data_IF_559051326635
#
_entry.id   IF_559051326635
#
_cell.length_a   1.000
_cell.length_b   1.000
_cell.length_c   1.000
_cell.angle_alpha   90.00
_cell.angle_beta   90.00
_cell.angle_gamma   90.00
#
_symmetry.space_group_name_H-M   'P 1'
#
loop_
_entity.id
_entity.type
_entity.pdbx_description
1 polymer ?
#
# COMPACT_ATOMS: atom_id res chain seq x y z
N UNK A 1 -75.34 -7.99 19.14
CA UNK A 1 -74.66 -8.36 19.68
C UNK A 1 -73.73 -9.44 19.06
N UNK A 2 -72.43 -8.79 18.73
CA UNK A 2 -71.32 -9.43 17.58
C UNK A 2 -70.57 -9.50 18.34
N UNK A 3 -69.61 -9.75 19.33
CA UNK A 3 -68.49 -9.52 19.73
C UNK A 3 -67.49 -10.36 19.08
N UNK A 4 -67.14 -9.46 18.86
CA UNK A 4 -65.77 -9.78 17.68
C UNK A 4 -63.91 -9.73 18.85
N UNK A 5 -63.64 -10.73 19.02
CA UNK A 5 -62.06 -11.20 19.74
C UNK A 5 -61.27 -10.45 18.90
N UNK A 6 -60.86 -9.67 19.42
CA UNK A 6 -58.92 -9.36 19.13
C UNK A 6 -58.51 -10.31 19.77
N UNK A 7 -57.81 -11.39 18.62
CA UNK A 7 -56.49 -12.43 19.38
C UNK A 7 -55.24 -11.73 19.00
N UNK A 8 -54.54 -11.76 19.74
CA UNK A 8 -52.80 -11.07 19.70
C UNK A 8 -52.00 -12.00 18.89
N UNK A 9 -52.19 -11.84 17.47
CA UNK A 9 -50.46 -12.08 16.86
C UNK A 9 -49.06 -11.72 17.54
N UNK A 10 -49.27 -12.05 18.69
CA UNK A 10 -47.62 -11.46 19.14
C UNK A 10 -46.37 -12.11 18.00
N UNK A 11 -45.97 -11.88 17.15
CA UNK A 11 -44.89 -12.25 16.37
C UNK A 11 -43.71 -12.02 17.00
N UNK A 12 -43.17 -13.17 17.36
CA UNK A 12 -41.96 -13.93 17.87
C UNK A 12 -41.05 -12.81 17.46
N UNK A 13 -40.21 -11.84 18.28
CA UNK A 13 -39.12 -11.47 17.51
C UNK A 13 -37.84 -11.89 17.81
N UNK A 14 -37.93 -13.16 17.25
CA UNK A 14 -36.57 -14.11 17.99
C UNK A 14 -36.53 -14.86 16.44
N UNK A 15 -36.67 -14.39 15.49
CA UNK A 15 -36.29 -15.39 14.59
C UNK A 15 -34.79 -14.42 13.83
N UNK A 16 -33.88 -14.77 14.59
CA UNK A 16 -32.55 -15.26 13.58
C UNK A 16 -32.16 -14.66 12.18
N UNK A 17 -31.83 -13.38 12.70
CA UNK A 17 -30.41 -12.84 12.26
C UNK A 17 -29.29 -13.60 12.15
N UNK A 18 -29.03 -14.73 11.41
CA UNK A 18 -27.95 -15.38 11.76
C UNK A 18 -27.12 -14.24 10.40
N UNK A 19 -26.44 -13.34 11.36
CA UNK A 19 -24.96 -12.49 10.32
C UNK A 19 -24.15 -14.16 9.97
N UNK A 20 -24.35 -14.02 8.41
CA UNK A 20 -23.98 -14.99 7.66
C UNK A 20 -22.26 -14.12 7.64
N UNK A 21 -21.61 -14.27 8.57
CA UNK A 21 -20.11 -14.32 8.16
C UNK A 21 -19.66 -15.12 6.82
N UNK A 22 -19.88 -14.99 6.04
CA UNK A 22 -19.70 -14.87 4.78
C UNK A 22 -18.30 -15.50 5.13
N UNK A 23 -17.29 -16.31 5.63
CA UNK A 23 -16.08 -16.36 5.39
C UNK A 23 -15.26 -16.33 4.32
N UNK A 24 -14.59 -15.07 4.01
CA UNK A 24 -14.16 -14.68 3.31
C UNK A 24 -12.47 -16.13 2.71
N UNK A 25 -12.64 -16.65 1.65
CA UNK A 25 -11.79 -17.75 1.44
C UNK A 25 -11.13 -16.70 0.76
N UNK A 26 -9.80 -16.78 0.97
CA UNK A 26 -8.32 -16.21 0.71
C UNK A 26 -7.93 -17.33 -0.61
N UNK A 27 -7.68 -16.22 -1.65
CA UNK A 27 -6.80 -17.63 -2.98
C UNK A 27 -5.35 -16.80 -2.79
N UNK A 28 -4.77 -17.67 -1.21
CA UNK A 28 -3.58 -17.26 -0.93
C UNK A 28 -2.39 -17.65 -2.33
N UNK A 29 -1.30 -17.20 -2.56
CA UNK A 29 -0.64 -17.70 -3.37
C UNK A 29 0.72 -18.44 -2.76
N UNK A 30 1.17 -19.44 -3.13
CA UNK A 30 1.94 -20.07 -2.99
C UNK A 30 3.79 -19.73 -2.72
N UNK A 31 4.10 -20.13 -1.58
CA UNK A 31 5.68 -19.52 -1.28
C UNK A 31 6.44 -19.40 -2.49
N UNK A 32 6.14 -20.16 -3.41
CA UNK A 32 6.91 -20.54 -4.56
C UNK A 32 6.83 -19.17 -5.60
N UNK A 33 5.16 -19.09 -5.74
CA UNK A 33 4.63 -17.93 -6.80
C UNK A 33 5.00 -16.61 -5.82
N UNK A 34 5.11 -16.53 -4.79
CA UNK A 34 5.59 -15.02 -3.30
C UNK A 34 6.93 -14.84 -3.84
N UNK A 35 8.15 -16.06 -3.71
CA UNK A 35 9.29 -15.63 -3.96
C UNK A 35 9.63 -15.44 -5.43
N UNK A 36 9.03 -16.07 -6.52
CA UNK A 36 9.60 -15.79 -7.95
C UNK A 36 8.77 -13.87 -8.04
N UNK A 37 7.64 -13.92 -7.66
CA UNK A 37 7.67 -12.26 -7.90
C UNK A 37 8.65 -11.01 -7.06
N UNK A 38 9.09 -12.15 -6.04
CA UNK A 38 10.15 -11.18 -5.23
C UNK A 38 11.55 -10.88 -5.98
N UNK A 39 11.58 -11.91 -6.49
CA UNK A 39 13.21 -12.07 -7.69
C UNK A 39 12.67 -11.55 -8.45
N UNK A 40 11.48 -11.23 -9.09
CA UNK A 40 11.35 -10.77 -10.36
C UNK A 40 11.50 -9.03 -9.90
N UNK A 41 10.25 -8.75 -8.99
CA UNK A 41 10.51 -7.25 -8.63
C UNK A 41 11.92 -6.73 -8.00
N UNK A 42 12.64 -7.54 -7.51
CA UNK A 42 14.16 -7.62 -6.92
C UNK A 42 14.83 -6.60 -8.65
N UNK A 43 14.89 -7.66 -9.03
CA UNK A 43 15.43 -7.43 -10.31
C UNK A 43 15.22 -6.01 -11.37
N UNK A 44 13.90 -6.14 -11.10
CA UNK A 44 12.95 -4.79 -11.44
C UNK A 44 13.70 -3.22 -10.91
N UNK A 45 13.78 -3.57 -9.27
CA UNK A 45 14.34 -2.02 -8.86
C UNK A 45 15.49 -2.57 -8.67
N UNK A 46 16.17 -2.99 -9.09
CA UNK A 46 18.00 -2.99 -9.09
C UNK A 46 18.19 -2.54 -11.05
N UNK A 47 17.10 -2.36 -11.86
CA UNK A 47 17.13 -1.75 -12.71
C UNK A 47 16.71 -0.42 -13.27
N UNK A 48 15.96 -0.23 -12.05
CA UNK A 48 15.29 0.93 -11.83
C UNK A 48 16.43 1.93 -11.03
N UNK A 49 17.14 1.41 -9.67
CA UNK A 49 18.02 1.80 -9.36
C UNK A 49 19.55 2.31 -10.19
N UNK A 50 20.05 1.41 -11.19
CA UNK A 50 20.55 1.38 -12.03
C UNK A 50 20.47 3.13 -13.52
N UNK A 51 19.09 2.93 -13.17
CA UNK A 51 18.16 4.46 -14.56
C UNK A 51 18.75 5.80 -13.24
N UNK A 52 17.67 5.74 -11.89
CA UNK A 52 17.89 6.86 -11.21
C UNK A 52 19.67 7.20 -11.10
N UNK A 53 20.39 6.48 -11.30
CA UNK A 53 21.95 6.69 -10.76
C UNK A 53 22.86 7.21 -11.97
N UNK A 54 22.18 7.21 -13.37
CA UNK A 54 22.21 7.49 -14.33
C UNK A 54 21.70 9.32 -14.84
N UNK A 55 20.57 9.83 -14.50
CA UNK A 55 20.47 10.46 -14.01
C UNK A 55 20.62 11.76 -13.32
N UNK A 56 20.90 11.05 -11.99
CA UNK A 56 22.11 11.56 -11.10
C UNK A 56 23.38 12.06 -11.18
N UNK A 57 23.92 11.14 -12.20
CA UNK A 57 24.95 11.45 -12.88
C UNK A 57 25.24 12.53 -14.01
N UNK A 58 23.71 12.55 -14.33
CA UNK A 58 23.58 13.60 -15.77
C UNK A 58 23.63 14.80 -14.89
N UNK A 59 23.21 14.70 -13.70
CA UNK A 59 22.78 16.07 -12.81
C UNK A 59 24.27 16.67 -12.22
N UNK A 60 24.95 15.57 -11.83
CA UNK A 60 26.07 16.13 -11.18
C UNK A 60 26.77 16.54 -12.33
N UNK A 61 27.79 17.41 -11.47
CA UNK A 61 28.97 18.69 -12.18
C UNK A 61 30.17 17.53 -12.47
N UNK A 62 30.46 16.80 -13.13
CA UNK A 62 31.68 15.71 -12.84
C UNK A 62 31.66 16.28 -14.97
N UNK A 63 33.15 15.59 -14.99
CA UNK A 63 33.93 16.13 -15.82
C UNK A 63 33.25 14.95 -16.81
N UNK A 64 33.73 15.43 -17.85
CA UNK A 64 32.83 14.64 -19.39
C UNK A 64 33.42 13.27 -19.44
N UNK A 65 34.87 12.94 -18.91
CA UNK A 65 35.63 11.53 -19.52
C UNK A 65 34.95 10.92 -18.02
N UNK A 66 34.87 11.28 -16.83
CA UNK A 66 33.87 11.02 -16.08
C UNK A 66 32.66 10.53 -15.58
N UNK A 67 31.90 11.11 -16.64
CA UNK A 67 30.68 10.71 -16.70
C UNK A 67 30.21 9.53 -17.38
N UNK A 68 31.07 9.40 -19.02
CA UNK A 68 31.33 8.19 -19.75
C UNK A 68 31.60 6.94 -19.04
N UNK A 69 32.49 7.61 -18.62
CA UNK A 69 32.89 5.91 -17.62
C UNK A 69 31.70 5.52 -17.11
N UNK A 70 31.69 6.27 -15.96
CA UNK A 70 30.16 5.79 -15.07
C UNK A 70 29.10 5.28 -15.86
N UNK A 71 29.04 5.81 -16.54
CA UNK A 71 27.47 5.78 -17.85
C UNK A 71 28.23 3.94 -17.88
N UNK A 72 29.19 4.32 -18.67
CA UNK A 72 29.12 2.80 -19.23
C UNK A 72 29.38 1.87 -18.72
N UNK A 73 29.48 2.02 -17.18
CA UNK A 73 29.64 0.46 -15.99
C UNK A 73 28.42 0.33 -15.54
N UNK A 74 27.38 1.73 -15.75
CA UNK A 74 26.05 1.39 -15.27
C UNK A 74 25.39 0.60 -16.31
N UNK A 75 25.63 0.51 -17.82
CA UNK A 75 25.57 -0.27 -19.06
C UNK A 75 25.80 -1.41 -18.78
N UNK A 76 27.07 -1.87 -18.39
CA UNK A 76 27.65 -3.09 -18.25
C UNK A 76 26.68 -4.13 -17.42
N UNK A 77 26.50 -3.26 -15.96
CA UNK A 77 25.94 -3.68 -14.71
C UNK A 77 24.11 -4.54 -15.31
N UNK A 78 23.57 -3.35 -16.51
CA UNK A 78 22.10 -3.25 -17.04
C UNK A 78 22.56 -4.76 -18.11
N UNK A 79 23.41 -4.80 -18.65
CA UNK A 79 23.11 -6.00 -19.56
C UNK A 79 23.88 -7.35 -18.84
N UNK A 80 24.36 -7.04 -17.89
CA UNK A 80 24.60 -8.05 -17.04
C UNK A 80 23.13 -8.70 -16.12
N UNK A 81 22.60 -8.30 -15.83
CA UNK A 81 21.10 -7.89 -15.09
C UNK A 81 20.29 -8.29 -15.99
N UNK A 82 19.89 -7.71 -16.97
CA UNK A 82 19.12 -8.53 -18.52
C UNK A 82 19.44 -9.73 -18.81
N UNK A 83 20.64 -10.53 -18.74
CA UNK A 83 20.93 -12.12 -18.97
C UNK A 83 19.82 -12.86 -17.61
N UNK A 84 19.68 -11.95 -16.46
CA UNK A 84 19.09 -13.09 -15.73
C UNK A 84 17.54 -12.91 -15.13
N UNK A 85 17.11 -12.08 -16.14
CA UNK A 85 15.69 -11.94 -16.51
C UNK A 85 14.83 -13.27 -16.99
N UNK A 86 15.47 -14.11 -17.82
CA UNK A 86 15.24 -15.27 -18.15
C UNK A 86 14.63 -16.66 -17.44
N UNK A 87 14.99 -16.23 -16.05
CA UNK A 87 14.99 -17.10 -15.07
C UNK A 87 13.30 -16.86 -14.37
N UNK A 88 13.05 -15.04 -14.32
CA UNK A 88 12.13 -14.58 -14.15
C UNK A 88 10.78 -14.72 -14.18
N UNK A 89 9.34 -14.37 -13.78
CA UNK A 89 8.02 -14.35 -14.77
C UNK A 89 7.31 -12.94 -14.32
N UNK A 90 8.51 -11.87 -15.12
CA UNK A 90 8.09 -10.57 -15.37
C UNK A 90 6.55 -10.44 -15.73
N UNK A 91 6.57 -8.95 -14.96
CA UNK A 91 4.82 -8.80 -16.33
C UNK A 91 5.27 -8.11 -17.37
N UNK A 92 4.32 -7.60 -18.12
CA UNK A 92 4.71 -6.98 -19.21
C UNK A 92 5.19 -5.55 -19.08
N UNK A 93 4.38 -5.02 -18.31
CA UNK A 93 5.28 -3.72 -17.69
C UNK A 93 6.76 -3.55 -17.12
N UNK A 94 7.22 -4.32 -16.32
CA UNK A 94 8.20 -5.01 -16.08
C UNK A 94 9.35 -5.19 -16.95
N UNK A 95 8.50 -6.38 -18.36
CA UNK A 95 9.40 -6.76 -19.22
C UNK A 95 9.98 -5.11 -20.36
N UNK A 96 8.86 -4.10 -20.50
CA UNK A 96 9.23 -2.89 -21.18
C UNK A 96 9.84 -2.14 -20.92
N UNK A 97 9.72 -1.88 -19.10
CA UNK A 97 11.16 -1.00 -18.72
C UNK A 97 12.46 -1.81 -18.88
N UNK A 98 12.31 -3.06 -18.16
CA UNK A 98 14.09 -3.94 -18.51
C UNK A 98 14.38 -3.40 -20.22
N UNK A 99 13.51 -3.82 -21.03
CA UNK A 99 13.80 -3.76 -22.48
C UNK A 99 14.65 -2.35 -22.93
N UNK A 100 13.79 -1.67 -22.09
CA UNK A 100 14.58 0.20 -22.58
C UNK A 100 16.19 0.15 -22.61
N UNK A 101 16.47 0.74 -23.72
CA UNK A 101 17.91 1.27 -23.13
C UNK A 101 18.25 2.39 -22.19
N UNK A 102 19.30 1.85 -21.24
CA UNK A 102 19.43 2.55 -19.70
C UNK A 102 19.45 4.22 -20.35
N UNK A 103 18.86 5.04 -19.38
CA UNK A 103 19.18 6.79 -19.75
C UNK A 103 17.70 6.81 -19.90
N UNK A 104 17.02 6.25 -20.93
CA UNK A 104 16.18 6.67 -21.66
C UNK A 104 14.70 6.92 -21.46
N UNK A 105 14.70 6.49 -19.84
CA UNK A 105 13.25 6.61 -19.35
C UNK A 105 13.42 8.18 -18.51
N UNK A 106 11.97 8.66 -18.65
CA UNK A 106 12.30 9.89 -18.10
C UNK A 106 12.15 10.00 -16.60
N UNK A 107 12.55 10.92 -15.78
CA UNK A 107 11.72 11.03 -14.26
C UNK A 107 10.70 10.52 -13.63
N UNK A 108 9.50 10.96 -14.30
CA UNK A 108 7.97 11.00 -14.42
C UNK A 108 8.32 9.00 -14.12
N UNK A 109 8.34 8.76 -15.15
CA UNK A 109 8.22 6.95 -15.51
C UNK A 109 9.05 6.46 -14.44
N UNK A 110 10.43 6.65 -13.92
CA UNK A 110 10.94 6.30 -12.95
C UNK A 110 10.29 6.40 -11.12
N UNK A 111 9.68 7.83 -11.48
CA UNK A 111 9.03 8.57 -10.30
C UNK A 111 7.31 7.60 -9.95
N UNK A 112 7.03 7.38 -10.84
CA UNK A 112 5.47 6.29 -10.95
C UNK A 112 5.90 4.81 -10.73
N UNK A 113 7.23 4.50 -10.74
CA UNK A 113 7.44 3.15 -10.71
C UNK A 113 8.30 2.92 -8.98
N UNK A 114 8.19 4.04 -8.40
CA UNK A 114 8.92 4.27 -6.81
C UNK A 114 8.38 3.42 -5.89
N UNK A 115 6.72 3.34 -6.17
CA UNK A 115 6.13 2.67 -5.04
C UNK A 115 6.38 1.20 -5.31
N UNK A 116 6.80 0.98 -5.71
CA UNK A 116 7.10 -0.89 -6.11
C UNK A 116 7.82 -1.47 -4.94
N UNK A 117 8.56 -0.60 -4.60
CA UNK A 117 9.32 -0.90 -2.69
C UNK A 117 8.61 -1.61 -2.33
N UNK A 118 7.30 -0.57 -1.86
CA UNK A 118 5.98 -1.16 -0.27
C UNK A 118 5.71 -1.62 -0.90
N UNK A 119 5.53 -2.90 -2.37
CA UNK A 119 4.96 -3.97 -3.09
C UNK A 119 5.77 -5.04 -2.17
N UNK A 120 7.33 -4.33 -2.57
CA UNK A 120 8.27 -5.59 -2.70
C UNK A 120 8.45 -5.93 -1.11
N UNK A 121 9.03 -4.88 -0.57
CA UNK A 121 8.45 -5.06 1.17
C UNK A 121 7.87 -5.91 1.55
N UNK A 122 6.51 -6.03 0.93
CA UNK A 122 5.30 -6.78 1.76
C UNK A 122 5.38 -8.22 1.01
N UNK A 123 6.13 -8.49 -0.34
CA UNK A 123 6.34 -10.30 -0.74
C UNK A 123 7.54 -10.57 0.17
N UNK A 124 8.42 -10.04 0.66
CA UNK A 124 9.53 -10.30 1.68
C UNK A 124 8.92 -10.27 3.13
N UNK A 125 8.09 -9.30 3.60
CA UNK A 125 7.67 -10.17 4.69
C UNK A 125 6.83 -11.11 4.80
N UNK A 126 5.74 -11.25 3.84
CA UNK A 126 5.25 -12.42 3.15
C UNK A 126 5.94 -13.92 3.41
N UNK A 127 7.19 -14.10 2.63
CA UNK A 127 8.11 -14.98 2.93
C UNK A 127 8.93 -15.13 4.10
N UNK A 128 8.59 -14.58 5.34
CA UNK A 128 9.22 -14.52 6.05
C UNK A 128 10.78 -14.02 6.47
N UNK A 129 10.99 -13.70 5.41
CA UNK A 129 12.71 -12.60 5.30
C UNK A 129 12.55 -10.82 5.63
N UNK A 130 11.45 -10.60 6.06
CA UNK A 130 11.15 -9.52 6.96
C UNK A 130 10.81 -9.61 8.02
N UNK A 131 11.21 -9.44 9.57
CA UNK A 131 9.87 -9.70 10.63
C UNK A 131 9.02 -9.29 10.79
N UNK A 132 8.74 -7.52 10.43
CA UNK A 132 7.51 -6.83 10.22
C UNK A 132 7.57 -6.36 9.48
N UNK A 133 6.49 -5.58 8.83
CA UNK A 133 5.79 -4.63 8.18
C UNK A 133 5.91 -2.97 9.00
N UNK A 134 7.02 -1.99 8.60
CA UNK A 134 6.84 -0.95 8.77
C UNK A 134 5.79 -0.18 8.81
N UNK A 135 5.34 0.95 10.27
CA UNK A 135 4.27 1.82 10.20
C UNK A 135 3.94 2.25 9.02
N UNK A 136 2.47 2.19 8.95
CA UNK A 136 2.16 3.07 7.37
C UNK A 136 2.76 4.85 7.21
N UNK A 137 3.28 5.46 8.13
CA UNK A 137 3.75 6.64 7.83
C UNK A 137 5.43 5.88 7.47
N UNK A 138 6.16 5.08 7.42
CA UNK A 138 7.54 4.92 7.32
C UNK A 138 7.27 4.05 5.75
N UNK A 139 8.32 4.25 4.79
CA UNK A 139 8.43 3.65 3.80
C UNK A 139 9.56 2.10 4.06
N UNK A 140 9.38 1.49 3.36
CA UNK A 140 10.42 0.41 3.16
C UNK A 140 11.66 0.31 3.31
N UNK A 141 12.71 0.61 4.38
CA UNK A 141 13.96 0.92 4.49
C UNK A 141 14.86 0.19 2.88
N UNK A 142 15.38 0.76 1.90
CA UNK A 142 15.31 -0.14 0.71
C UNK A 142 17.22 -1.11 0.79
N UNK A 143 17.93 -0.42 1.92
CA UNK A 143 19.01 -1.37 2.25
C UNK A 143 18.45 -3.03 3.22
N UNK A 144 17.75 -3.11 3.14
CA UNK A 144 17.01 -4.07 4.24
C UNK A 144 16.57 -4.66 3.24
N UNK A 145 15.60 -4.73 2.01
CA UNK A 145 14.80 -4.64 1.37
C UNK A 145 16.04 -5.46 0.14
N UNK A 146 16.99 -5.16 0.16
CA UNK A 146 17.92 -5.47 -1.34
C UNK A 146 18.70 -6.61 -0.28
N UNK A 147 19.30 -6.70 0.81
CA UNK A 147 19.95 -7.57 2.00
C UNK A 147 19.19 -8.60 1.74
N UNK A 148 17.79 -8.59 2.26
CA UNK A 148 17.08 -10.30 2.49
C UNK A 148 16.86 -10.78 1.47
N UNK A 149 16.99 -11.07 0.48
CA UNK A 149 17.36 -11.98 -0.63
C UNK A 149 18.61 -12.42 -0.66
N UNK A 150 19.37 -12.18 -0.66
CA UNK A 150 21.02 -12.60 -1.28
C UNK A 150 20.77 -12.46 -2.84
N UNK A 151 19.54 -11.93 -3.82
CA UNK A 151 20.24 -11.79 -4.59
C UNK A 151 20.70 -11.11 -4.99
N UNK A 152 22.24 -11.36 -6.26
CA UNK A 152 22.90 -10.40 -7.11
C UNK A 152 22.57 -10.13 -8.51
N UNK A 153 21.69 -9.17 -8.93
CA UNK A 153 21.03 -8.99 -9.99
C UNK A 153 21.82 -9.48 -11.46
N UNK A 154 23.34 -9.26 -11.40
CA UNK A 154 24.13 -9.42 -12.58
C UNK A 154 24.23 -11.09 -12.28
N UNK A 155 23.98 -11.93 -11.60
CA UNK A 155 24.17 -13.08 -10.78
C UNK A 155 23.38 -14.07 -11.08
N UNK A 156 23.12 -15.06 -12.28
CA UNK A 156 21.92 -15.74 -12.24
C UNK A 156 21.79 -16.89 -11.20
N UNK A 157 22.96 -17.64 -10.76
CA UNK A 157 23.17 -18.53 -10.04
C UNK A 157 22.38 -18.00 -8.56
N UNK A 158 22.43 -16.89 -8.06
CA UNK A 158 21.48 -16.08 -7.02
C UNK A 158 20.60 -16.01 -7.24
N UNK A 159 19.73 -16.14 -8.00
CA UNK A 159 18.37 -15.96 -8.33
C UNK A 159 17.67 -17.87 -7.98
N UNK A 160 18.74 -18.28 -8.74
CA UNK A 160 18.37 -19.33 -8.84
C UNK A 160 18.63 -20.39 -7.41
N UNK A 161 19.28 -19.79 -6.48
CA UNK A 161 19.58 -20.12 -5.47
C UNK A 161 18.90 -19.56 -4.17
N UNK A 162 18.10 -18.39 -4.67
CA UNK A 162 16.76 -17.90 -3.62
C UNK A 162 15.85 -18.62 -4.09
N UNK A 163 15.23 -19.00 -5.44
CA UNK A 163 14.22 -19.44 -5.65
C UNK A 163 14.19 -21.40 -5.43
N UNK A 164 15.29 -21.53 -5.16
CA UNK A 164 15.34 -23.18 -5.01
C UNK A 164 15.55 -23.33 -2.60
N UNK A 165 15.54 -22.43 -2.39
CA UNK A 165 15.26 -22.28 -0.91
C UNK A 165 13.49 -22.52 -0.77
N UNK A 166 13.52 -23.37 0.18
CA UNK A 166 11.83 -23.91 0.90
C UNK A 166 11.75 -22.56 1.85
N UNK A 167 11.13 -21.63 1.10
CA UNK A 167 10.18 -20.29 1.66
C UNK A 167 9.39 -21.18 2.28
N UNK A 168 8.98 -20.67 3.04
CA UNK A 168 7.31 -20.57 3.88
C UNK A 168 6.72 -19.35 4.12
N UNK A 169 5.43 -19.28 4.26
CA UNK A 169 5.04 -17.94 4.10
C UNK A 169 4.50 -18.22 5.44
N UNK A 170 4.09 -16.66 5.66
CA UNK A 170 3.96 -15.75 7.08
C UNK A 170 2.31 -16.54 7.26
N UNK A 171 1.63 -17.27 8.59
CA UNK A 171 0.67 -17.77 8.67
C UNK A 171 -0.62 -16.61 8.58
N UNK A 172 -1.68 -17.38 7.75
CA UNK A 172 -2.47 -16.40 7.15
C UNK A 172 -3.18 -15.25 8.19
N UNK A 173 -3.48 -15.76 9.31
CA UNK A 173 -4.00 -14.65 10.37
C UNK A 173 -3.18 -13.31 10.44
N UNK A 174 -1.66 -13.63 10.78
CA UNK A 174 -0.62 -12.61 10.50
C UNK A 174 -1.21 -11.32 9.09
N UNK A 175 -1.13 -12.43 7.80
CA UNK A 175 -1.19 -11.70 6.17
C UNK A 175 -2.87 -11.03 6.86
N UNK A 176 -3.74 -11.23 7.06
CA UNK A 176 -4.83 -10.85 7.38
C UNK A 176 -4.63 -9.91 8.48
N UNK A 177 -4.11 -9.95 9.28
CA UNK A 177 -3.98 -8.75 10.14
C UNK A 177 -3.45 -7.62 9.28
N UNK A 178 -2.18 -7.90 8.32
CA UNK A 178 -1.67 -6.64 7.61
C UNK A 178 -1.92 -6.39 6.52
N UNK A 179 -3.64 -7.14 6.15
CA UNK A 179 -4.21 -5.89 5.25
C UNK A 179 -5.44 -5.82 5.57
N UNK A 180 -5.90 -6.15 6.86
CA UNK A 180 -7.03 -5.07 7.67
C UNK A 180 -6.18 -3.83 8.13
N UNK A 181 -4.97 -3.34 8.49
CA UNK A 181 -4.06 -2.40 8.52
C UNK A 181 -4.01 -1.76 6.89
N UNK A 182 -3.46 -2.40 6.40
CA UNK A 182 -3.49 -1.74 4.93
C UNK A 182 -4.49 -0.99 4.27
N UNK A 183 -6.22 -1.73 4.67
CA UNK A 183 -7.48 -1.32 4.22
C UNK A 183 -7.85 -0.10 5.64
N UNK A 184 -7.14 -0.11 6.07
CA UNK A 184 -7.84 1.04 7.35
C UNK A 184 -6.59 2.39 6.87
N UNK A 185 -5.24 2.46 6.72
CA UNK A 185 -4.72 3.26 6.38
C UNK A 185 -5.42 3.35 4.85
N UNK A 186 -5.82 2.24 3.97
CA UNK A 186 -5.96 2.95 2.75
C UNK A 186 -7.31 3.76 2.65
N UNK A 187 -8.05 3.58 3.39
CA UNK A 187 -9.58 3.81 3.70
C UNK A 187 -9.26 5.72 4.30
N UNK A 188 -7.94 5.80 5.47
CA UNK A 188 -8.14 7.19 6.19
C UNK A 188 -7.38 7.63 4.68
N UNK A 189 -6.55 7.79 3.85
CA UNK A 189 -6.07 8.14 3.07
C UNK A 189 -6.69 8.79 1.82
N UNK A 190 -8.11 7.87 1.72
CA UNK A 190 -9.23 8.22 0.94
C UNK A 190 -10.00 9.28 1.30
N UNK A 191 -10.39 9.30 2.71
CA UNK A 191 -11.13 9.97 3.77
C UNK A 191 -10.28 11.72 3.72
N UNK A 192 -8.99 11.83 3.05
CA UNK A 192 -8.69 12.79 2.85
C UNK A 192 -9.15 13.70 1.65
N UNK A 193 -9.14 12.78 0.84
CA UNK A 193 -10.00 13.91 -0.64
C UNK A 193 -11.40 13.81 0.02
N UNK A 194 -12.29 13.10 0.98
CA UNK A 194 -13.74 13.86 1.32
C UNK A 194 -13.43 14.87 2.35
N UNK A 195 -12.46 15.06 3.13
CA UNK A 195 -12.60 16.06 4.05
C UNK A 195 -12.04 17.55 2.90
N UNK A 196 -11.20 17.01 2.28
CA UNK A 196 -10.76 18.33 1.73
C UNK A 196 -12.11 18.86 0.28
N UNK A 197 -12.84 18.05 -0.19
CA UNK A 197 -14.05 18.25 -0.85
C UNK A 197 -14.86 19.09 0.01
N UNK A 198 -14.63 18.54 1.43
CA UNK A 198 -15.79 19.51 2.29
C UNK A 198 -15.56 21.01 2.52
N UNK A 199 -14.33 20.91 2.83
CA UNK A 199 -13.39 22.23 2.38
C UNK A 199 -13.69 23.22 1.49
N UNK A 200 -13.97 22.29 0.49
CA UNK A 200 -14.33 23.14 -1.16
C UNK A 200 -15.65 23.39 -0.90
N UNK A 201 -16.18 22.52 -0.76
CA UNK A 201 -18.16 22.94 -0.87
C UNK A 201 -18.71 24.64 0.50
N UNK A 202 -17.86 23.90 1.63
CA UNK A 202 -18.42 25.06 2.52
C UNK A 202 -17.39 26.42 2.36
N UNK A 203 -16.40 26.31 1.91
CA UNK A 203 -15.80 27.52 1.02
C UNK A 203 -16.82 28.16 -0.02
N UNK A 204 -17.35 29.42 0.37
CA UNK A 204 -17.89 30.68 -0.31
C UNK A 204 -17.31 31.13 -1.87
N UNK A 205 -15.73 30.85 -1.79
CA UNK A 205 -15.21 31.85 -2.71
C UNK A 205 -15.42 30.62 -4.40
N UNK A 206 -15.56 29.25 -3.67
CA UNK A 206 -15.12 28.46 -4.51
C UNK A 206 -16.35 28.56 -5.72
N UNK A 207 -16.30 28.11 -6.70
CA UNK A 207 -17.39 28.08 -8.23
C UNK A 207 -18.69 26.93 -7.58
N UNK A 208 -19.44 27.48 -7.65
CA UNK A 208 -20.66 26.99 -7.38
C UNK A 208 -21.29 26.32 -8.20
N UNK A 209 -20.83 25.99 -9.69
CA UNK A 209 -20.96 25.64 -10.73
C UNK A 209 -20.81 24.04 -10.74
N UNK A 210 -19.85 23.81 -10.17
CA UNK A 210 -18.96 22.17 -10.30
C UNK A 210 -19.42 21.49 -9.04
N UNK A 211 -19.57 22.16 -8.16
CA UNK A 211 -20.24 21.60 -6.75
C UNK A 211 -21.81 20.97 -6.83
N UNK A 212 -22.44 21.94 -7.43
CA UNK A 212 -23.77 21.88 -7.87
C UNK A 212 -23.78 20.47 -8.38
N UNK A 213 -23.45 19.93 -9.72
CA UNK A 213 -22.72 18.94 -10.14
C UNK A 213 -22.70 17.34 -9.35
N UNK A 214 -21.90 17.50 -8.03
CA UNK A 214 -21.55 16.50 -7.42
C UNK A 214 -22.74 15.28 -7.09
N UNK A 215 -22.86 14.43 -7.01
CA UNK A 215 -24.24 12.80 -7.17
C UNK A 215 -24.39 13.38 -5.37
N UNK A 216 -25.62 12.75 -5.35
CA UNK A 216 -26.42 13.36 -3.95
C UNK A 216 -25.70 12.33 -2.99
N UNK A 217 -25.25 10.97 -3.38
CA UNK A 217 -24.36 10.02 -2.38
C UNK A 217 -22.83 11.08 -2.12
N UNK A 218 -22.24 11.11 -2.55
CA UNK A 218 -21.17 11.96 -2.47
C UNK A 218 -21.26 13.34 -1.60
N UNK A 219 -22.44 13.78 -1.91
CA UNK A 219 -22.57 15.02 -0.62
C UNK A 219 -22.77 14.37 0.27
N UNK A 220 -23.85 13.57 0.55
CA UNK A 220 -24.38 13.25 1.70
C UNK A 220 -22.89 12.72 2.81
N UNK A 221 -22.24 11.75 2.03
CA UNK A 221 -20.92 11.17 2.59
C UNK A 221 -20.01 12.01 2.65
N UNK A 222 -19.82 13.25 2.25
CA UNK A 222 -18.94 14.26 2.59
C UNK A 222 -19.55 15.45 3.88
N UNK A 223 -20.84 15.15 3.81
CA UNK A 223 -21.92 15.97 4.63
C UNK A 223 -21.03 15.34 6.40
N UNK A 224 -20.79 13.75 6.56
CA UNK A 224 -20.97 12.97 7.60
C UNK A 224 -19.38 12.17 7.66
N UNK A 225 -18.17 13.07 7.03
CA UNK A 225 -17.17 12.77 6.72
C UNK A 225 -16.34 12.87 8.27
N UNK A 226 -16.88 13.74 9.08
CA UNK A 226 -15.93 13.72 10.93
C UNK A 226 -16.32 12.58 11.17
N UNK A 227 -17.60 12.38 11.56
CA UNK A 227 -18.09 11.69 12.37
C UNK A 227 -18.14 10.35 12.02
N UNK A 228 -17.85 9.69 10.89
CA UNK A 228 -17.54 8.72 10.16
C UNK A 228 -15.53 8.55 10.32
N UNK A 229 -15.09 9.33 10.49
CA UNK A 229 -13.51 10.06 10.76
C UNK A 229 -13.59 9.13 12.33
N UNK A 230 -13.87 10.18 13.01
CA UNK A 230 -13.92 9.71 14.57
C UNK A 230 -14.29 8.20 14.89
N UNK A 231 -15.55 7.83 14.57
CA UNK A 231 -15.89 6.37 14.97
C UNK A 231 -14.70 5.36 14.28
N UNK A 232 -14.34 5.89 12.88
CA UNK A 232 -13.00 4.71 12.03
C UNK A 232 -11.73 4.84 12.72
N UNK A 233 -11.03 5.87 13.77
CA UNK A 233 -9.89 6.15 14.03
C UNK A 233 -10.25 5.35 15.42
N UNK A 234 -11.35 5.50 16.12
CA UNK A 234 -11.53 5.03 17.49
C UNK A 234 -11.39 3.35 17.42
N UNK A 235 -12.11 2.75 16.28
CA UNK A 235 -12.07 1.57 16.21
C UNK A 235 -11.04 0.65 15.59
N UNK A 236 -10.15 1.53 14.60
CA UNK A 236 -8.75 1.52 14.21
C UNK A 236 -7.93 1.18 15.30
N UNK A 237 -7.72 2.08 16.22
CA UNK A 237 -6.72 2.13 17.64
C UNK A 237 -7.67 1.07 18.25
N UNK A 238 -8.92 0.77 18.67
CA UNK A 238 -9.03 -0.69 19.62
C UNK A 238 -8.67 -1.66 18.84
N UNK A 239 -8.66 -2.13 17.97
CA UNK A 239 -8.28 -3.20 16.77
C UNK A 239 -7.18 -3.49 16.51
N UNK A 240 -6.24 -2.48 16.93
CA UNK A 240 -4.96 -2.53 16.79
C UNK A 240 -4.58 -2.34 15.34
N UNK A 241 -5.66 -1.63 14.01
CA UNK A 241 -5.02 -1.37 13.06
C UNK A 241 -3.81 0.40 13.26
N UNK A 242 -4.09 1.24 14.00
CA UNK A 242 -3.17 2.13 13.83
C UNK A 242 -2.37 2.03 16.01
N UNK A 243 -1.37 2.51 16.02
CA UNK A 243 -0.53 2.56 16.88
C UNK A 243 -1.14 4.02 17.97
N UNK A 244 -1.67 5.01 17.65
CA UNK A 244 -2.26 6.30 17.75
C UNK A 244 -3.19 6.55 17.67
N UNK A 245 -3.99 7.44 18.44
CA UNK A 245 -5.06 8.59 17.42
C UNK A 245 -4.40 9.70 18.20
N UNK A 246 -4.82 10.96 17.52
CA UNK A 246 -4.67 12.12 18.46
C UNK A 246 -5.97 13.09 17.41
N UNK A 247 -6.66 13.69 18.60
CA UNK A 247 -7.85 14.43 18.23
C UNK A 247 -8.90 13.67 17.37
N UNK A 248 -9.13 12.20 17.39
CA UNK A 248 -10.12 11.72 17.00
C UNK A 248 -9.24 11.16 15.33
N UNK A 249 -8.20 11.38 15.27
CA UNK A 249 -7.65 10.86 13.96
C UNK A 249 -6.42 10.35 14.13
N UNK A 250 -6.38 9.74 12.57
CA UNK A 250 -4.56 8.98 12.74
C UNK A 250 -3.95 9.87 12.84
N UNK A 251 -2.81 9.14 14.11
CA UNK A 251 -1.72 9.99 14.14
C UNK A 251 -0.66 9.92 13.28
N UNK A 252 0.32 10.30 12.88
CA UNK A 252 1.30 10.62 12.21
C UNK A 252 2.65 11.22 13.07
N UNK A 253 3.84 11.01 12.92
CA UNK A 253 5.03 11.78 13.04
C UNK A 253 4.95 12.95 12.74
N UNK A 254 4.97 14.31 13.47
CA UNK A 254 5.26 15.39 12.78
C UNK A 254 6.42 15.52 12.18
N UNK A 255 7.58 14.93 12.07
CA UNK A 255 8.63 15.13 11.19
C UNK A 255 8.30 13.29 10.62
N UNK A 256 7.85 13.10 9.17
CA UNK A 256 8.20 11.97 8.72
C UNK A 256 9.44 11.64 7.96
N UNK A 257 10.95 12.45 8.60
CA UNK A 257 11.84 12.49 7.97
C UNK A 257 12.82 11.25 8.96
N UNK A 258 12.18 11.74 10.28
CA UNK A 258 12.84 11.00 11.52
C UNK A 258 13.14 9.81 10.98
N UNK A 259 14.41 9.25 11.48
CA UNK A 259 14.80 7.77 11.52
C UNK A 259 13.95 6.80 12.95
N UNK A 260 13.43 7.72 13.53
CA UNK A 260 12.71 6.62 14.65
C UNK A 260 11.21 7.26 14.90
N UNK A 261 10.35 6.27 15.68
CA UNK A 261 9.35 7.40 15.81
C UNK A 261 9.39 7.95 17.58
N UNK A 262 8.62 8.82 17.77
CA UNK A 262 8.75 9.49 18.76
C UNK A 262 8.76 8.62 20.28
N UNK A 263 9.79 8.28 20.79
CA UNK A 263 9.83 6.99 21.89
C UNK A 263 8.43 7.77 22.75
N UNK A 264 8.35 8.92 22.97
CA UNK A 264 7.07 8.92 24.05
C UNK A 264 5.86 9.16 23.56
N UNK A 265 5.31 8.41 24.64
CA UNK A 265 3.61 8.37 24.36
C UNK A 265 3.19 9.34 24.25
N UNK A 266 3.80 10.61 24.83
CA UNK A 266 3.44 12.16 24.62
C UNK A 266 2.99 12.45 23.54
N UNK A 267 2.01 13.17 23.18
CA UNK A 267 1.56 14.36 21.79
C UNK A 267 2.87 14.98 21.31
N UNK A 268 4.04 15.06 21.95
CA UNK A 268 5.00 16.27 21.50
C UNK A 268 5.13 15.04 20.46
N UNK A 269 5.74 15.30 19.19
CA UNK A 269 6.13 14.96 17.92
C UNK A 269 5.24 14.40 17.05
N UNK A 270 3.67 14.13 17.59
CA UNK A 270 2.81 13.98 16.71
C UNK A 270 2.00 14.83 16.44
N UNK A 271 1.35 14.28 15.13
CA UNK A 271 0.13 15.36 14.35
C UNK A 271 -1.12 14.60 13.75
N UNK A 272 -1.91 15.40 13.23
CA UNK A 272 -3.15 14.65 13.05
C UNK A 272 -2.91 14.07 11.48
N UNK A 273 -3.65 13.43 10.86
CA UNK A 273 -2.88 12.90 9.38
C UNK A 273 -3.91 13.93 8.67
N UNK A 274 -4.51 14.59 9.49
CA UNK A 274 -5.15 15.96 8.94
C UNK A 274 -4.74 17.19 8.41
N UNK A 275 -3.64 17.35 9.42
CA UNK A 275 -2.72 17.89 9.47
C UNK A 275 -1.38 18.21 8.28
N UNK A 276 -1.08 16.72 7.88
CA UNK A 276 -0.53 16.79 7.21
C UNK A 276 -0.74 17.76 5.85
N UNK A 277 0.77 18.02 5.46
CA UNK A 277 1.17 18.72 3.52
C UNK A 277 0.47 18.04 2.62
N UNK A 278 0.27 18.37 1.67
CA UNK A 278 -0.07 17.58 0.50
C UNK A 278 0.81 16.85 -0.11
N UNK A 279 2.27 16.74 0.13
CA UNK A 279 3.65 15.90 -0.01
C UNK A 279 3.38 14.95 0.92
N UNK A 280 2.62 15.05 1.83
CA UNK A 280 3.41 14.36 3.44
C UNK A 280 2.17 13.39 2.53
N UNK A 281 0.98 13.55 2.49
CA UNK A 281 -0.44 13.00 2.28
C UNK A 281 -0.73 11.70 0.90
N UNK A 282 0.37 12.23 0.19
CA UNK A 282 0.80 12.05 -0.97
C UNK A 282 1.18 11.02 -0.71
N UNK A 283 2.44 10.92 0.24
CA UNK A 283 3.54 9.55 0.61
C UNK A 283 2.91 8.69 0.69
N UNK A 284 2.02 9.37 2.20
CA UNK A 284 1.08 7.76 2.70
C UNK A 284 0.01 7.62 2.06
N UNK A 285 -0.39 7.71 1.22
CA UNK A 285 -1.34 7.79 0.46
C UNK A 285 -0.86 6.14 -0.46
N UNK A 286 0.47 6.75 -1.36
CA UNK A 286 1.26 6.10 -1.22
C UNK A 286 1.49 4.64 -0.76
N UNK A 287 1.99 4.73 0.26
CA UNK A 287 2.55 3.50 1.16
C UNK A 287 1.42 2.53 1.10
N UNK A 288 0.31 2.93 1.70
CA UNK A 288 -0.91 2.30 2.11
C UNK A 288 -1.68 1.83 0.74
N UNK A 289 -2.34 2.35 -0.64
CA UNK A 289 -2.22 1.71 -1.86
C UNK A 289 -1.06 0.69 -2.35
N UNK A 290 -0.07 0.54 -2.15
CA UNK A 290 1.02 -0.48 -2.82
C UNK A 290 1.38 -1.36 -1.85
N UNK A 291 0.91 -1.41 -0.65
CA UNK A 291 1.07 -2.02 0.31
C UNK A 291 -0.50 -2.99 0.05
N UNK A 292 -1.42 -2.57 0.54
CA UNK A 292 -2.88 -2.73 -0.38
C UNK A 292 -2.40 -3.75 -1.23
N UNK A 293 -2.00 -3.15 -2.79
CA UNK A 293 -2.34 -3.89 -3.62
C UNK A 293 -1.35 -5.14 -3.76
N UNK A 294 -0.09 -5.21 -3.37
CA UNK A 294 0.83 -6.18 -2.69
C UNK A 294 0.04 -6.95 -1.86
N UNK A 295 -0.41 -7.10 -0.77
CA UNK A 295 -1.46 -7.90 -0.14
C UNK A 295 -2.43 -8.36 -0.54
N UNK A 296 -3.38 -8.00 -1.31
CA UNK A 296 -4.50 -8.16 -2.42
C UNK A 296 -4.29 -9.01 -3.50
N UNK A 297 -2.70 -9.02 -3.95
CA UNK A 297 -1.99 -9.78 -4.86
C UNK A 297 -1.48 -11.39 -4.18
N UNK A 298 -0.89 -11.12 -2.97
CA UNK A 298 -0.77 -12.17 -2.08
C UNK A 298 -2.31 -13.22 -1.98
N UNK A 299 -3.19 -12.54 -1.25
CA UNK A 299 -4.29 -13.30 -0.83
C UNK A 299 -5.37 -13.34 -1.57
N UNK A 300 -5.61 -12.80 -2.49
CA UNK A 300 -6.76 -12.63 -3.70
C UNK A 300 -6.70 -12.71 -4.42
N UNK A 301 -5.48 -13.04 -4.98
CA UNK A 301 -5.42 -13.31 -6.45
C UNK A 301 -5.50 -11.94 -7.75
N UNK A 302 -5.58 -10.69 -7.11
CA UNK A 302 -5.65 -9.66 -7.88
C UNK A 302 -4.58 -9.71 -9.03
N UNK A 303 -4.26 -8.96 -9.48
CA UNK A 303 -3.26 -8.22 -10.64
C UNK A 303 -2.19 -7.72 -10.32
N UNK A 304 -1.22 -8.29 -10.43
CA UNK A 304 -0.22 -7.50 -10.00
C UNK A 304 0.25 -5.66 -10.37
N UNK A 305 -0.23 -5.44 -11.78
CA UNK A 305 0.01 -4.46 -11.74
C UNK A 305 -1.49 -3.87 -11.96
N UNK A 306 -2.27 -3.96 -11.61
CA UNK A 306 -3.64 -3.59 -11.37
C UNK A 306 -3.16 -1.50 -11.10
N UNK A 307 -4.18 -1.16 -11.99
CA UNK A 307 -3.72 0.33 -11.90
C UNK A 307 -3.85 1.05 -10.41
N UNK A 308 -3.62 1.83 -9.88
CA UNK A 308 -4.07 2.25 -8.49
C UNK A 308 -5.15 3.26 -8.56
N UNK A 309 -5.55 3.15 -9.62
CA UNK A 309 -6.97 3.55 -9.20
C UNK A 309 -8.03 2.64 -9.03
N UNK A 310 -7.87 1.55 -9.65
CA UNK A 310 -8.50 0.48 -9.19
C UNK A 310 -8.67 -0.43 -8.28
N UNK A 311 -6.96 0.39 -6.96
CA UNK A 311 -7.25 -0.39 -5.87
C UNK A 311 -8.10 -0.32 -4.92
N UNK A 312 -8.93 -1.37 -4.40
CA UNK A 312 -10.53 -1.75 -3.90
C UNK A 312 -9.81 -2.46 -2.47
N UNK A 313 -11.23 -2.41 -1.63
CA UNK A 313 -11.07 -3.30 -0.45
C UNK A 313 -10.86 -4.59 -1.02
N UNK A 314 -10.43 -5.54 0.05
CA UNK A 314 -10.04 -6.87 -0.56
C UNK A 314 -11.43 -7.33 0.43
N UNK A 315 -11.40 -6.83 1.59
CA UNK A 315 -12.74 -7.34 2.74
C UNK A 315 -13.94 -7.17 1.77
N UNK A 316 -14.87 -7.43 1.55
CA UNK A 316 -16.30 -7.22 0.90
C UNK A 316 -17.15 -5.96 1.77
N UNK A 317 -16.67 -6.27 3.66
CA UNK A 317 -16.70 -5.09 4.04
C UNK A 317 -15.51 -4.29 4.80
N UNK A 318 -14.71 -3.41 4.93
CA UNK A 318 -13.37 -2.82 5.15
C UNK A 318 -13.25 -3.10 7.09
N UNK A 319 -12.44 -3.41 7.51
CA UNK A 319 -11.94 -4.12 8.60
C UNK A 319 -12.90 -2.97 9.50
N UNK A 320 -12.48 -2.12 9.46
CA UNK A 320 -13.37 -0.08 10.12
C UNK A 320 -14.84 -0.77 10.09
N UNK A 321 -15.48 -1.20 9.77
CA UNK A 321 -17.03 -1.31 9.92
C UNK A 321 -17.75 -2.82 9.76
N UNK A 322 -16.75 -4.17 9.87
CA UNK A 322 -16.88 -6.01 10.27
C UNK A 322 -17.71 -5.08 11.42
N UNK A 323 -18.73 -6.46 11.64
CA UNK A 323 -19.49 -6.08 13.31
C UNK A 323 -18.15 -6.93 14.25
N UNK A 324 -18.39 -6.16 15.44
CA UNK A 324 -17.48 -6.89 16.67
C UNK A 324 -17.80 -8.59 16.55
N UNK A 325 -16.79 -9.19 16.63
CA UNK A 325 -16.69 -10.80 16.58
C UNK A 325 -17.12 -10.70 18.20
N UNK A 326 -18.20 -11.38 18.38
CA UNK A 326 -18.69 -11.38 19.97
C UNK A 326 -17.55 -13.02 20.57
#
# INVERSE_FOLDING_TARGET
MVFRSFVHLRASAADTVKAATVAQEFALKTPQQVAMRAAATHVFMSRWGLERMVHDLTARGLNEGQRTLMIARVGEANEALKKSTSLLDLTPLEQDFIAKDIGTSSLSDIAALEGRWEGFGILLHALHLLPAVPPYYRPFPMVDLLGATGIVPAEPKTIESFLGRAHQLVPEPALVAALNQAEAWYWRARAQVLLKLKEAIDDPSCDSSDIKKLPKALRDMTKHIDVTLLYATSRSLQDGLIDKALLDDFAIPADLTAAEAPATNADAGWKRYLDATDDEAAQLRVIAEDRLAALAWVMAGRDWDAPRDEVSFVNPMSSLWQPASE
#
